data_IF_591775219039
#
_entry.id   IF_591775219039
#
_cell.length_a   1.000
_cell.length_b   1.000
_cell.length_c   1.000
_cell.angle_alpha   90.00
_cell.angle_beta   90.00
_cell.angle_gamma   90.00
#
_symmetry.space_group_name_H-M   'P 1'
#
loop_
_entity.id
_entity.type
_entity.pdbx_description
1 polymer ?
#
# COMPACT_ATOMS: atom_id res chain seq x y z
N UNK A 1 -37.37 24.96 48.67
CA UNK A 1 -36.29 24.45 49.30
C UNK A 1 -36.13 22.81 49.01
N UNK A 2 -35.08 22.34 48.50
CA UNK A 2 -34.93 21.03 48.01
C UNK A 2 -35.67 20.65 46.56
N UNK A 3 -35.05 20.81 45.60
CA UNK A 3 -35.13 20.11 44.26
C UNK A 3 -34.16 18.88 43.60
N UNK A 4 -34.95 17.56 43.89
CA UNK A 4 -34.07 16.59 44.32
C UNK A 4 -33.45 15.83 42.59
N UNK A 5 -32.06 16.13 42.18
CA UNK A 5 -31.35 15.95 41.08
C UNK A 5 -31.89 14.21 40.65
N UNK A 6 -32.26 14.10 39.85
CA UNK A 6 -32.41 12.65 39.06
C UNK A 6 -30.96 12.66 38.32
N UNK A 7 -30.01 11.78 38.92
CA UNK A 7 -28.84 11.76 37.52
C UNK A 7 -29.19 11.06 36.51
N UNK A 8 -29.83 11.20 35.27
CA UNK A 8 -29.78 10.32 33.98
C UNK A 8 -28.69 10.25 33.36
N UNK A 9 -27.81 9.27 33.72
CA UNK A 9 -26.58 8.44 32.41
C UNK A 9 -27.61 8.60 30.87
N UNK A 10 -26.82 9.00 30.14
CA UNK A 10 -26.82 8.85 28.84
C UNK A 10 -26.56 7.32 28.15
N UNK A 11 -27.56 6.67 28.04
CA UNK A 11 -27.31 5.72 27.65
C UNK A 11 -27.04 5.42 26.06
N UNK A 12 -25.95 5.39 25.08
CA UNK A 12 -25.33 5.02 23.92
C UNK A 12 -25.79 3.93 23.21
N UNK A 13 -26.64 3.96 22.18
CA UNK A 13 -27.34 3.09 21.55
C UNK A 13 -26.80 3.65 20.09
N UNK A 14 -25.21 2.65 19.32
CA UNK A 14 -24.60 2.42 17.84
C UNK A 14 -26.33 2.59 16.95
N UNK A 15 -26.57 3.85 16.80
CA UNK A 15 -26.87 3.54 15.10
C UNK A 15 -26.51 2.70 14.13
N UNK A 16 -27.57 2.10 13.40
CA UNK A 16 -26.71 1.15 12.49
C UNK A 16 -27.07 1.74 11.18
N UNK A 17 -26.57 2.25 10.55
CA UNK A 17 -26.93 3.16 9.26
C UNK A 17 -26.70 1.67 8.11
N UNK A 18 -27.87 1.22 7.92
CA UNK A 18 -28.20 -0.34 6.43
C UNK A 18 -28.45 0.57 5.17
N UNK A 19 -27.40 1.36 4.95
CA UNK A 19 -27.57 2.09 3.42
C UNK A 19 -27.86 0.86 2.18
N UNK A 20 -28.87 0.81 2.12
CA UNK A 20 -28.99 -0.44 0.44
C UNK A 20 -28.04 -0.42 -0.38
N UNK A 21 -27.43 -1.26 -0.80
CA UNK A 21 -26.26 -1.54 -1.55
C UNK A 21 -26.58 -1.09 -2.88
N UNK A 22 -27.87 -0.75 -3.34
CA UNK A 22 -28.30 0.02 -4.42
C UNK A 22 -28.31 1.45 -4.67
N UNK A 23 -28.63 2.13 -3.54
CA UNK A 23 -28.23 3.53 -3.69
C UNK A 23 -26.87 3.73 -3.70
N UNK A 24 -25.57 3.57 -2.74
CA UNK A 24 -24.35 3.80 -3.20
C UNK A 24 -23.67 3.56 -4.63
N UNK A 25 -24.64 2.81 -5.39
CA UNK A 25 -23.94 2.62 -6.59
C UNK A 25 -25.06 3.69 -7.38
N UNK A 26 -26.22 4.65 -7.18
CA UNK A 26 -26.59 4.94 -8.00
C UNK A 26 -25.79 7.19 -8.18
N UNK A 27 -24.86 6.86 -6.69
CA UNK A 27 -24.35 8.30 -6.32
C UNK A 27 -23.19 8.34 -7.64
N UNK A 28 -22.43 6.96 -7.14
CA UNK A 28 -21.10 7.07 -7.94
C UNK A 28 -21.00 5.95 -8.96
N UNK A 29 -20.93 6.49 -10.19
CA UNK A 29 -20.72 5.20 -11.53
C UNK A 29 -18.90 4.73 -11.00
N UNK A 30 -19.33 3.49 -10.31
CA UNK A 30 -18.02 3.62 -9.84
C UNK A 30 -17.68 1.68 -11.03
N UNK A 31 -16.58 1.73 -11.73
CA UNK A 31 -16.64 0.73 -12.27
C UNK A 31 -16.79 -0.91 -11.79
N UNK A 32 -17.03 -1.62 -12.09
CA UNK A 32 -16.45 -3.41 -11.27
C UNK A 32 -15.56 -3.38 -11.63
N UNK A 33 -14.91 -3.21 -9.90
CA UNK A 33 -13.52 -3.73 -9.78
C UNK A 33 -13.02 -3.40 -8.35
N UNK A 34 -11.95 -3.17 -8.16
CA UNK A 34 -11.14 -3.02 -6.64
C UNK A 34 -11.07 -1.87 -6.66
N UNK A 35 -11.01 -1.35 -5.30
CA UNK A 35 -11.12 0.12 -5.12
C UNK A 35 -10.47 0.06 -4.01
N UNK A 36 -9.71 1.25 -4.07
CA UNK A 36 -8.77 1.15 -2.86
C UNK A 36 -9.34 2.74 -1.66
N UNK A 37 -10.12 2.05 -0.44
CA UNK A 37 -10.66 2.70 0.31
C UNK A 37 -9.79 3.26 1.78
N UNK A 38 -9.41 4.55 1.94
CA UNK A 38 -8.98 5.25 3.17
C UNK A 38 -9.98 6.30 4.05
N UNK A 39 -10.08 5.81 5.31
CA UNK A 39 -10.19 6.63 5.72
C UNK A 39 -9.12 7.40 7.02
N UNK A 40 -9.20 8.76 7.10
CA UNK A 40 -8.73 8.75 7.83
C UNK A 40 -9.72 10.00 9.29
N UNK A 41 -8.79 9.66 10.27
CA UNK A 41 -9.52 10.51 11.12
C UNK A 41 -8.47 12.05 12.24
N UNK A 42 -8.92 12.71 12.02
CA UNK A 42 -8.14 14.01 12.40
C UNK A 42 -8.29 14.27 13.85
N UNK A 43 -7.67 13.65 14.57
CA UNK A 43 -7.82 13.42 16.21
C UNK A 43 -7.50 15.09 16.84
N UNK A 44 -6.96 16.39 16.27
CA UNK A 44 -7.04 17.54 16.34
C UNK A 44 -8.37 18.28 16.24
N UNK A 45 -8.79 18.06 15.15
CA UNK A 45 -10.18 18.41 14.30
C UNK A 45 -11.56 17.92 14.43
N UNK A 46 -11.25 16.67 15.06
CA UNK A 46 -12.42 15.75 14.95
C UNK A 46 -13.16 15.24 13.80
N UNK A 47 -12.93 15.84 12.55
CA UNK A 47 -13.12 15.28 11.37
C UNK A 47 -12.59 14.26 10.94
N UNK A 48 -13.22 13.79 9.52
CA UNK A 48 -13.16 12.16 8.86
C UNK A 48 -12.39 13.00 7.75
N UNK A 49 -11.44 12.62 6.72
CA UNK A 49 -11.61 12.48 5.42
C UNK A 49 -11.37 10.89 5.06
N UNK A 50 -12.61 11.45 3.65
CA UNK A 50 -12.76 9.79 2.96
C UNK A 50 -11.81 10.08 1.25
N UNK A 51 -11.02 9.00 0.75
CA UNK A 51 -10.35 9.06 -0.59
C UNK A 51 -11.35 8.08 -1.10
N UNK A 52 -11.53 7.75 -1.92
CA UNK A 52 -11.55 7.31 -2.97
C UNK A 52 -10.78 7.13 -4.34
N UNK A 53 -9.83 6.25 -4.16
CA UNK A 53 -8.49 6.21 -5.30
C UNK A 53 -9.08 4.77 -6.59
N UNK A 54 -8.81 5.14 -8.10
CA UNK A 54 -8.96 4.15 -8.67
C UNK A 54 -7.59 4.26 -9.82
N UNK A 55 -7.39 3.53 -10.11
CA UNK A 55 -6.52 3.24 -11.43
C UNK A 55 -7.17 2.68 -12.92
N UNK A 56 -7.17 3.52 -13.56
CA UNK A 56 -7.72 3.09 -15.12
C UNK A 56 -6.92 3.32 -15.93
N UNK A 57 -5.94 2.49 -17.31
CA UNK A 57 -5.58 4.03 -18.43
C UNK A 57 -5.96 4.96 -18.91
N UNK A 58 -6.43 5.10 -18.29
CA UNK A 58 -7.46 6.68 -19.01
C UNK A 58 -7.40 7.88 -17.83
N UNK A 59 -7.53 7.92 -16.26
CA UNK A 59 -7.75 8.83 -15.51
C UNK A 59 -6.76 8.93 -14.80
N UNK A 60 -6.48 10.34 -14.56
CA UNK A 60 -5.58 10.61 -13.94
C UNK A 60 -5.93 10.51 -11.82
N UNK A 61 -5.00 10.50 -10.92
CA UNK A 61 -5.63 10.46 -9.42
C UNK A 61 -6.66 12.04 -9.31
N UNK A 62 -7.84 11.58 -9.17
CA UNK A 62 -9.28 12.28 -8.77
C UNK A 62 -9.54 11.92 -7.67
N UNK A 63 -9.13 13.18 -6.44
CA UNK A 63 -10.28 12.84 -5.28
C UNK A 63 -11.58 13.60 -5.59
N UNK A 64 -12.48 12.58 -5.43
CA UNK A 64 -13.88 13.02 -5.36
C UNK A 64 -14.56 13.77 -4.06
N UNK A 65 -14.95 14.77 -3.83
CA UNK A 65 -15.34 14.99 -2.74
C UNK A 65 -16.98 15.29 -2.42
N UNK A 66 -17.50 14.38 -1.52
CA UNK A 66 -18.94 14.47 -1.80
C UNK A 66 -19.70 15.85 -1.27
N UNK A 67 -20.74 16.09 -1.94
CA UNK A 67 -21.30 17.79 -2.02
C UNK A 67 -21.78 17.51 -0.95
N UNK A 68 -22.65 16.41 -0.41
CA UNK A 68 -24.19 16.12 0.29
C UNK A 68 -23.28 16.40 2.32
N UNK A 69 -22.43 16.31 2.24
CA UNK A 69 -21.49 16.77 3.99
C UNK A 69 -21.62 18.54 3.83
N UNK A 70 -22.63 18.84 4.42
CA UNK A 70 -23.16 20.43 4.39
C UNK A 70 -21.65 20.86 5.49
N UNK A 71 -20.56 21.13 5.60
CA UNK A 71 -20.26 21.66 6.43
C UNK A 71 -20.12 23.22 6.19
N UNK A 72 -20.80 24.33 6.41
CA UNK A 72 -20.62 25.96 6.62
C UNK A 72 -19.52 26.45 5.61
N UNK A 73 -20.01 26.81 4.54
CA UNK A 73 -19.40 27.08 3.18
C UNK A 73 -18.47 28.05 3.58
N UNK A 74 -17.21 27.95 4.70
CA UNK A 74 -15.99 29.15 4.80
C UNK A 74 -15.29 28.51 5.26
N UNK A 75 -14.65 27.43 4.28
CA UNK A 75 -13.05 27.27 4.13
C UNK A 75 -12.78 26.15 3.48
N UNK A 76 -12.59 26.65 2.12
CA UNK A 76 -11.87 26.09 1.66
C UNK A 76 -9.69 26.34 2.20
N UNK A 77 -10.00 25.86 3.72
CA UNK A 77 -8.91 25.82 4.29
C UNK A 77 -8.16 24.54 3.81
N UNK A 78 -7.17 25.08 3.61
CA UNK A 78 -5.82 24.44 2.29
C UNK A 78 -6.04 22.23 2.52
N UNK A 79 -5.95 21.52 2.01
CA UNK A 79 -5.78 20.18 2.19
C UNK A 79 -4.49 20.24 2.74
N UNK A 80 -4.42 19.39 4.21
CA UNK A 80 -3.04 19.30 4.59
C UNK A 80 -2.03 18.32 3.90
N UNK A 81 -1.12 18.59 3.47
CA UNK A 81 -0.15 18.22 3.19
C UNK A 81 0.39 16.77 4.00
N UNK A 82 -0.06 15.99 3.49
CA UNK A 82 0.19 14.19 4.02
C UNK A 82 0.93 13.09 3.18
N UNK A 83 2.40 12.98 3.03
CA UNK A 83 2.87 11.82 2.64
C UNK A 83 1.83 10.53 2.72
N UNK A 84 1.24 10.11 1.78
CA UNK A 84 1.39 8.61 2.32
C UNK A 84 1.42 7.64 0.69
N UNK A 85 1.96 6.41 0.63
CA UNK A 85 2.30 5.51 -0.38
C UNK A 85 1.86 4.08 0.49
N UNK A 86 1.51 3.21 -0.71
CA UNK A 86 1.35 1.91 -0.37
C UNK A 86 2.30 0.75 -0.97
N UNK A 87 2.62 0.04 -1.04
CA UNK A 87 3.51 -1.04 -1.63
C UNK A 87 2.94 -2.59 -2.14
N UNK A 88 3.41 -3.22 -2.93
CA UNK A 88 3.16 -4.13 -3.63
C UNK A 88 4.44 -5.31 -4.28
N UNK A 89 4.75 -6.16 -3.66
CA UNK A 89 5.99 -7.47 -3.88
C UNK A 89 5.37 -7.42 -5.31
N UNK A 90 6.33 -7.74 -6.27
CA UNK A 90 6.19 -8.15 -7.76
C UNK A 90 7.13 -9.73 -7.82
N UNK A 91 7.36 -10.30 -8.80
CA UNK A 91 7.77 -11.29 -8.60
C UNK A 91 9.74 -11.34 -8.30
N UNK A 92 10.29 -11.97 -7.80
CA UNK A 92 11.23 -12.13 -7.21
C UNK A 92 11.42 -10.81 -6.35
N UNK A 93 12.44 -10.08 -6.31
CA UNK A 93 12.86 -8.60 -5.80
C UNK A 93 11.75 -7.02 -6.23
N UNK A 94 11.40 -7.19 -7.04
CA UNK A 94 10.48 -6.56 -7.49
C UNK A 94 9.76 -5.64 -6.59
N UNK A 95 9.39 -4.31 -6.54
CA UNK A 95 8.84 -3.59 -5.83
C UNK A 95 7.93 -2.61 -6.30
N UNK A 96 6.61 -2.30 -6.67
CA UNK A 96 5.71 -1.34 -6.88
C UNK A 96 5.37 0.17 -6.11
N UNK A 97 5.68 1.05 -6.09
CA UNK A 97 4.74 1.17 -5.57
C UNK A 97 3.24 2.66 -5.60
N UNK A 98 3.12 3.21 -5.14
CA UNK A 98 1.27 3.81 -4.95
C UNK A 98 1.69 5.15 -4.61
N UNK A 99 1.75 5.68 -4.82
CA UNK A 99 1.72 7.38 -4.55
C UNK A 99 0.17 7.54 -3.80
N UNK A 100 0.19 7.76 -2.91
CA UNK A 100 -1.45 8.10 -2.26
C UNK A 100 -1.22 9.07 -1.52
N UNK A 101 -0.43 10.10 -1.85
CA UNK A 101 -0.15 11.72 -1.07
C UNK A 101 -1.13 12.77 -0.90
N UNK A 102 -1.56 13.24 -0.25
CA UNK A 102 -2.92 14.17 -0.37
C UNK A 102 -2.03 15.71 0.01
N UNK A 103 -2.70 16.84 -0.48
CA UNK A 103 -2.39 18.03 -0.25
C UNK A 103 -2.44 18.79 -1.94
N UNK A 104 -2.85 20.24 -1.38
CA UNK A 104 -2.87 21.25 -2.43
C UNK A 104 -1.04 21.35 -2.85
N UNK A 105 -1.47 21.87 -4.08
CA UNK A 105 -0.28 22.09 -5.31
C UNK A 105 1.02 21.17 -4.37
N UNK A 106 1.03 20.10 -4.72
CA UNK A 106 2.23 19.02 -4.52
C UNK A 106 2.90 19.16 -5.88
N UNK A 107 4.07 19.93 -5.85
CA UNK A 107 4.73 20.15 -6.78
C UNK A 107 6.23 19.19 -6.95
N UNK A 108 6.59 18.47 -5.96
CA UNK A 108 7.54 17.45 -5.98
C UNK A 108 7.37 16.23 -5.41
N UNK A 109 7.98 15.43 -5.61
CA UNK A 109 7.98 13.62 -4.80
C UNK A 109 9.06 13.08 -4.76
N UNK A 110 9.87 13.27 -3.63
CA UNK A 110 11.33 12.47 -3.19
C UNK A 110 11.14 11.00 -2.91
N UNK A 111 11.12 10.10 -3.67
CA UNK A 111 11.38 8.41 -3.15
C UNK A 111 12.73 8.47 -3.30
N UNK A 112 12.94 7.64 -1.47
CA UNK A 112 14.20 7.22 -1.18
C UNK A 112 13.35 5.56 -0.85
N UNK A 113 14.48 4.63 -1.77
CA UNK A 113 13.79 2.91 -1.64
C UNK A 113 14.37 2.77 0.14
N UNK A 114 15.53 2.83 0.26
CA UNK A 114 16.37 2.54 1.93
C UNK A 114 17.72 1.46 1.17
N UNK A 115 17.78 1.45 0.11
CA UNK A 115 18.61 0.20 -0.39
C UNK A 115 20.39 1.06 -0.77
N UNK A 116 20.26 2.54 -0.29
CA UNK A 116 21.17 3.34 -0.13
C UNK A 116 21.37 4.02 -1.72
N UNK A 117 20.67 3.50 -2.38
CA UNK A 117 20.72 5.01 -3.23
C UNK A 117 20.34 6.16 -3.43
N UNK A 118 20.75 7.15 -4.27
CA UNK A 118 20.03 8.24 -4.14
C UNK A 118 18.80 8.50 -4.36
N UNK A 119 17.87 9.68 -3.28
CA UNK A 119 16.34 9.96 -3.70
C UNK A 119 16.52 10.37 -5.32
N UNK A 120 15.10 9.57 -5.68
CA UNK A 120 14.43 9.60 -7.22
C UNK A 120 13.26 10.88 -6.63
N UNK A 121 13.58 12.17 -7.67
CA UNK A 121 13.30 13.65 -7.42
C UNK A 121 12.18 13.86 -8.50
N UNK A 122 11.02 13.35 -8.49
CA UNK A 122 9.80 13.99 -9.27
C UNK A 122 9.36 14.99 -9.33
N UNK A 123 8.70 15.75 -10.75
CA UNK A 123 8.06 16.98 -10.33
C UNK A 123 6.58 16.68 -10.35
N UNK A 124 6.00 15.34 -10.82
CA UNK A 124 4.58 14.19 -10.95
C UNK A 124 4.68 13.47 -9.89
N UNK A 125 3.07 12.99 -9.71
CA UNK A 125 3.00 11.99 -9.14
C UNK A 125 3.78 10.73 -9.99
N UNK A 126 4.70 9.82 -9.69
CA UNK A 126 4.95 8.38 -9.96
C UNK A 126 4.61 7.62 -8.99
N UNK A 127 4.00 6.35 -9.77
CA UNK A 127 4.21 5.43 -9.23
C UNK A 127 5.18 4.48 -9.42
N UNK A 128 6.31 4.64 -8.89
CA UNK A 128 7.91 3.43 -9.21
C UNK A 128 7.77 2.45 -9.19
N UNK A 129 8.70 1.92 -9.86
CA UNK A 129 9.10 0.37 -9.12
C UNK A 129 10.55 -0.03 -8.97
N UNK A 130 11.20 -0.29 -8.14
CA UNK A 130 12.47 -0.58 -7.55
C UNK A 130 12.63 -1.68 -7.48
N UNK A 131 13.84 -2.12 -8.11
CA UNK A 131 14.51 -3.77 -8.13
C UNK A 131 15.34 -4.04 -6.45
N UNK A 132 14.84 -4.77 -5.66
CA UNK A 132 15.86 -4.74 -4.68
C UNK A 132 17.52 -5.72 -5.23
N UNK A 133 18.66 -5.33 -4.81
CA UNK A 133 19.76 -6.41 -5.64
C UNK A 133 19.41 -7.32 -4.72
N UNK A 134 19.03 -7.25 -3.03
CA UNK A 134 19.20 -8.17 -2.01
C UNK A 134 18.12 -8.24 -1.05
N UNK A 135 17.83 -9.50 -0.84
CA UNK A 135 16.19 -9.42 0.19
C UNK A 135 17.18 -9.02 1.33
N UNK A 136 16.18 -8.54 1.99
CA UNK A 136 16.23 -7.48 3.47
C UNK A 136 15.32 -6.83 3.48
N UNK A 137 15.09 -6.04 4.74
CA UNK A 137 13.89 -4.90 5.06
C UNK A 137 15.27 -3.58 4.97
N UNK A 138 14.04 -3.13 4.14
CA UNK A 138 14.20 -1.74 3.60
C UNK A 138 13.25 -0.85 4.34
N UNK A 139 13.92 0.61 4.46
CA UNK A 139 12.85 1.54 5.04
C UNK A 139 12.52 2.99 3.91
N UNK A 140 11.65 2.53 2.93
CA UNK A 140 11.16 2.99 1.95
C UNK A 140 10.14 4.46 2.29
N UNK A 141 10.90 5.50 2.17
CA UNK A 141 10.89 7.26 2.26
C UNK A 141 10.20 7.78 1.24
N UNK A 142 8.60 8.38 1.29
CA UNK A 142 8.28 9.28 0.45
C UNK A 142 8.12 10.79 0.79
N UNK A 143 8.92 11.77 0.54
CA UNK A 143 8.46 12.79 1.01
C UNK A 143 8.18 13.82 -0.15
N UNK A 144 6.81 14.65 0.23
CA UNK A 144 6.30 15.18 -0.58
C UNK A 144 6.48 16.91 -0.63
N UNK A 145 6.50 17.82 -1.41
CA UNK A 145 6.47 18.85 -1.43
C UNK A 145 5.66 19.83 -1.78
N UNK A 146 5.44 20.67 -1.64
CA UNK A 146 4.09 21.97 -1.74
C UNK A 146 5.03 22.80 -2.42
N UNK A 147 3.99 23.80 -3.23
CA UNK A 147 4.48 25.00 -4.12
C UNK A 147 4.46 25.98 -2.64
N UNK A 148 4.34 25.88 -1.55
CA UNK A 148 4.38 27.08 -0.96
C UNK A 148 6.04 26.54 0.12
N UNK A 149 6.58 25.67 -0.34
CA UNK A 149 7.67 24.75 0.25
C UNK A 149 7.38 23.90 1.69
N UNK A 150 6.16 23.50 2.07
CA UNK A 150 5.54 22.66 3.03
C UNK A 150 6.31 21.35 2.69
N UNK A 151 6.74 20.58 3.81
CA UNK A 151 7.07 19.13 3.21
C UNK A 151 6.40 18.59 4.52
N UNK A 152 5.97 16.92 3.37
CA UNK A 152 5.64 16.33 4.63
C UNK A 152 6.20 14.59 4.16
N UNK A 153 6.52 13.78 5.03
CA UNK A 153 7.19 12.26 4.85
C UNK A 153 6.51 11.10 5.60
N UNK A 154 6.68 10.24 4.84
CA UNK A 154 6.06 8.90 5.03
C UNK A 154 6.80 7.77 4.86
N UNK A 155 7.23 6.92 6.05
CA UNK A 155 8.09 5.97 5.58
C UNK A 155 7.42 4.37 6.29
N UNK A 156 7.83 3.44 5.68
CA UNK A 156 7.39 1.79 5.49
C UNK A 156 8.19 0.95 5.49
N UNK A 157 7.91 -0.06 5.97
CA UNK A 157 9.50 -1.40 6.05
C UNK A 157 8.87 -2.02 4.57
N UNK A 158 9.42 -2.54 3.77
CA UNK A 158 9.64 -2.86 3.10
C UNK A 158 10.64 -4.51 3.14
N UNK A 159 9.50 -5.97 3.18
CA UNK A 159 10.00 -7.28 3.87
C UNK A 159 10.43 -7.54 2.30
N UNK A 160 11.67 -7.71 1.39
CA UNK A 160 11.92 -8.31 0.64
C UNK A 160 12.56 -10.01 0.61
N UNK A 161 11.78 -10.73 0.20
CA UNK A 161 12.43 -12.37 0.57
C UNK A 161 13.19 -12.51 0.06
N UNK A 162 14.13 -13.82 1.03
CA UNK A 162 14.98 -14.24 -0.18
C UNK A 162 14.59 -15.00 -1.12
N UNK A 163 14.82 -14.84 -2.42
CA UNK A 163 14.47 -15.02 -3.80
C UNK A 163 14.84 -17.13 -3.55
N UNK A 164 13.56 -17.90 -3.69
CA UNK A 164 13.44 -19.05 -3.56
C UNK A 164 13.24 -19.61 -1.90
N UNK A 165 13.35 -18.54 -0.96
CA UNK A 165 12.73 -19.30 0.54
C UNK A 165 11.31 -18.83 0.48
N UNK A 166 10.47 -19.85 0.49
CA UNK A 166 8.81 -19.95 -0.32
C UNK A 166 8.03 -20.12 1.19
N UNK A 167 8.84 -20.62 2.08
CA UNK A 167 8.45 -20.29 3.30
C UNK A 167 8.56 -19.66 4.46
N UNK A 168 9.30 -18.33 4.24
CA UNK A 168 9.81 -17.42 4.95
C UNK A 168 10.37 -18.05 5.83
N UNK A 169 11.47 -18.85 6.55
CA UNK A 169 11.91 -19.30 7.12
C UNK A 169 13.34 -18.31 7.59
N UNK A 170 13.65 -17.82 6.14
CA UNK A 170 15.14 -16.87 6.39
C UNK A 170 16.09 -17.96 5.69
N UNK A 171 15.98 -19.48 5.10
CA UNK A 171 16.83 -19.86 4.74
C UNK A 171 16.35 -20.61 3.55
N UNK A 172 17.41 -20.97 2.43
CA UNK A 172 17.17 -21.23 1.73
C UNK A 172 17.28 -22.94 1.77
N UNK A 173 16.50 -24.29 1.28
CA UNK A 173 15.74 -25.44 1.81
C UNK A 173 15.76 -26.22 0.70
N UNK A 174 15.63 -27.78 1.17
CA UNK A 174 14.61 -28.77 0.12
C UNK A 174 13.13 -28.57 0.55
N UNK A 175 12.95 -27.74 1.33
CA UNK A 175 11.13 -27.67 1.82
C UNK A 175 10.78 -26.75 0.63
N UNK A 176 11.22 -25.62 0.53
CA UNK A 176 11.47 -24.43 -0.08
C UNK A 176 10.90 -24.97 -1.65
N UNK A 177 11.85 -25.66 -2.31
CA UNK A 177 12.04 -26.28 -3.30
C UNK A 177 10.42 -26.89 -3.49
N UNK A 178 10.37 -28.06 -2.52
CA UNK A 178 9.20 -28.55 -2.74
C UNK A 178 7.76 -27.55 -2.66
N UNK A 179 7.79 -26.77 -2.36
CA UNK A 179 7.00 -25.47 -2.25
C UNK A 179 6.50 -24.88 -3.51
N UNK A 180 7.75 -24.60 -4.03
CA UNK A 180 7.85 -23.76 -5.03
C UNK A 180 7.38 -24.92 -6.30
N UNK A 181 7.42 -26.38 -6.34
CA UNK A 181 7.21 -27.39 -7.22
C UNK A 181 5.40 -27.25 -7.09
N UNK A 182 4.82 -27.64 -5.79
CA UNK A 182 3.80 -27.41 -4.98
C UNK A 182 3.17 -26.16 -5.93
N UNK A 183 3.46 -25.27 -6.25
CA UNK A 183 2.80 -23.68 -6.44
C UNK A 183 2.76 -24.25 -8.24
N UNK A 184 4.08 -24.23 -8.79
CA UNK A 184 4.41 -24.78 -10.02
C UNK A 184 3.53 -25.72 -10.86
N UNK A 185 3.06 -26.46 -9.91
CA UNK A 185 1.89 -28.14 -9.98
C UNK A 185 0.30 -27.46 -9.67
N UNK A 186 -0.13 -26.45 -9.08
CA UNK A 186 -1.02 -26.27 -8.72
C UNK A 186 -1.69 -24.87 -9.88
N UNK A 187 -0.05 -24.46 -10.62
CA UNK A 187 -0.37 -23.02 -11.28
C UNK A 187 -0.92 -21.69 -9.95
N UNK A 188 -0.25 -21.90 -8.62
CA UNK A 188 -0.57 -20.58 -8.40
C UNK A 188 0.24 -19.87 -8.09
N UNK A 189 0.94 -18.66 -8.33
CA UNK A 189 1.87 -17.91 -8.29
C UNK A 189 1.44 -16.80 -6.98
N UNK A 190 1.29 -17.24 -6.21
CA UNK A 190 1.25 -16.36 -5.11
C UNK A 190 2.30 -15.68 -4.11
N UNK A 191 3.48 -16.00 -4.22
CA UNK A 191 4.65 -16.25 -3.51
C UNK A 191 5.66 -15.22 -4.26
N UNK A 192 5.78 -14.12 -4.03
CA UNK A 192 6.82 -13.28 -4.94
C UNK A 192 8.06 -14.32 -5.02
N UNK A 193 8.82 -14.98 -3.84
CA UNK A 193 10.08 -15.30 -3.62
C UNK A 193 10.18 -16.47 -4.33
N UNK A 194 8.87 -17.19 -4.72
CA UNK A 194 8.95 -19.02 -5.72
C UNK A 194 9.41 -18.25 -7.23
N UNK A 195 9.15 -17.28 -7.68
CA UNK A 195 9.89 -17.07 -9.08
C UNK A 195 11.15 -16.46 -9.15
N UNK A 196 11.88 -17.62 -9.12
CA UNK A 196 13.80 -17.20 -8.59
C UNK A 196 14.36 -16.91 -9.34
N UNK A 197 13.73 -17.72 -11.29
CA UNK A 197 14.53 -17.03 -12.47
C UNK A 197 14.12 -15.05 -13.15
N UNK A 198 13.03 -14.95 -12.38
CA UNK A 198 12.69 -13.70 -12.40
C UNK A 198 11.97 -13.51 -13.88
N UNK A 199 11.68 -14.37 -13.77
CA UNK A 199 10.62 -14.80 -15.67
C UNK A 199 8.97 -14.37 -15.51
N UNK A 200 8.74 -14.27 -14.37
CA UNK A 200 7.15 -13.48 -14.12
C UNK A 200 6.42 -15.26 -14.36
N UNK A 201 6.76 -16.46 -14.19
CA UNK A 201 6.21 -17.67 -13.67
C UNK A 201 7.17 -18.28 -12.71
N UNK A 202 6.04 -19.15 -12.32
CA UNK A 202 6.56 -20.09 -10.65
C UNK A 202 6.29 -21.50 -11.12
N UNK A 203 7.54 -22.41 -11.87
CA UNK A 203 7.83 -23.77 -12.50
C UNK A 203 8.53 -24.66 -11.97
N UNK A 204 8.53 -25.90 -12.55
CA UNK A 204 9.34 -26.38 -12.03
C UNK A 204 10.95 -26.27 -11.75
N UNK A 205 11.50 -25.17 -13.22
CA UNK A 205 12.47 -25.14 -13.35
C UNK A 205 12.89 -24.18 -11.78
N UNK A 206 11.88 -23.34 -11.72
CA UNK A 206 12.60 -22.34 -10.45
C UNK A 206 12.59 -23.47 -9.08
N UNK A 207 11.96 -24.82 -8.63
CA UNK A 207 12.23 -25.47 -8.10
C UNK A 207 13.33 -26.34 -7.84
N UNK A 208 14.11 -26.34 -9.20
CA UNK A 208 14.61 -27.10 -9.41
C UNK A 208 16.36 -25.74 -9.32
N UNK A 209 16.39 -24.47 -9.30
CA UNK A 209 17.00 -23.47 -9.16
C UNK A 209 17.77 -23.72 -7.88
N UNK A 210 16.71 -23.60 -6.59
CA UNK A 210 16.42 -23.66 -5.23
C UNK A 210 17.19 -24.94 -4.70
N UNK A 211 16.93 -26.54 -5.42
CA UNK A 211 17.24 -27.73 -5.18
C UNK A 211 18.93 -27.68 -5.60
N UNK A 212 19.50 -27.00 -6.60
CA UNK A 212 20.48 -26.96 -7.16
C UNK A 212 21.39 -25.89 -6.11
N UNK A 213 20.94 -24.95 -5.85
CA UNK A 213 21.59 -24.01 -4.83
C UNK A 213 21.80 -24.43 -3.75
N UNK A 214 20.71 -25.39 -3.32
CA UNK A 214 21.07 -25.66 -1.54
C UNK A 214 21.84 -27.11 -1.70
N UNK A 215 22.51 -27.79 -3.00
CA UNK A 215 23.35 -28.43 -3.00
C UNK A 215 24.67 -28.08 -3.16
N UNK A 216 24.68 -27.22 -3.87
CA UNK A 216 25.86 -26.17 -3.97
C UNK A 216 26.56 -26.29 -2.23
N UNK A 217 25.70 -25.45 -2.06
CA UNK A 217 25.70 -24.82 -0.57
C UNK A 217 26.30 -25.90 0.49
N UNK A 218 25.72 -27.10 -0.01
CA UNK A 218 26.05 -28.06 1.29
C UNK A 218 27.62 -29.11 0.71
N UNK A 219 28.38 -28.70 -0.12
CA UNK A 219 29.54 -29.09 -0.93
C UNK A 219 30.58 -28.02 -0.40
N UNK A 220 30.66 -27.30 -0.17
CA UNK A 220 31.61 -25.71 0.16
C UNK A 220 31.91 -25.93 2.15
N UNK A 221 31.34 -26.90 2.44
CA UNK A 221 31.83 -27.54 3.97
C UNK A 221 32.44 -28.53 4.33
#
# INVERSE_FOLDING_TARGET
MAETRRSTTPTYFPTVYSSDHAEANRSTNLCKGWHNFAIWYHHTTGNASFVLSWENSTISKQAVPDKNMRTPRTELATLPLNAFFSYKLGFGTDVSFTDLSLGDNITEWRWNFGDGTPDEICNASTNPTCMYDRAGVYNATLTVVNGTGGMSTHSELIDVPIKGDANHDGKLSAADAVLILQMAACGINSDPAADVNSDRAVTSLDALMVSQAVMKGANDE
#
